data_IF_094842443691
#
_entry.id   IF_094842443691
#
_cell.length_a   1.000
_cell.length_b   1.000
_cell.length_c   1.000
_cell.angle_alpha   90.00
_cell.angle_beta   90.00
_cell.angle_gamma   90.00
#
_symmetry.space_group_name_H-M   'P 1'
#
loop_
_entity.id
_entity.type
_entity.pdbx_description
1 polymer ?
#
# COMPACT_ATOMS: atom_id res chain seq x y z
N UNK A 1 35.58 -23.81 -9.70
CA UNK A 1 34.98 -22.81 -9.75
C UNK A 1 36.24 -21.35 -9.90
N UNK A 2 35.89 -20.71 -10.98
CA UNK A 2 36.72 -19.76 -11.16
C UNK A 2 36.54 -18.60 -10.48
N UNK A 3 37.51 -17.78 -10.11
CA UNK A 3 37.59 -16.86 -8.65
C UNK A 3 35.88 -15.37 -9.17
N UNK A 4 35.98 -15.10 -9.96
CA UNK A 4 34.64 -14.64 -10.84
C UNK A 4 33.47 -14.77 -10.34
N UNK A 5 33.01 -16.58 -10.52
CA UNK A 5 31.70 -16.93 -10.69
C UNK A 5 31.50 -16.64 -8.60
N UNK A 6 32.58 -16.97 -7.98
CA UNK A 6 32.81 -16.85 -6.30
C UNK A 6 32.68 -15.62 -6.26
N UNK A 7 32.61 -14.65 -6.74
CA UNK A 7 32.49 -12.73 -6.57
C UNK A 7 31.55 -12.29 -6.94
N UNK A 8 30.57 -13.30 -7.82
CA UNK A 8 29.53 -12.88 -8.54
C UNK A 8 28.25 -13.42 -7.18
N UNK A 9 28.88 -14.88 -6.94
CA UNK A 9 27.67 -15.42 -5.90
C UNK A 9 28.14 -14.50 -4.45
N UNK A 10 28.90 -14.29 -4.26
CA UNK A 10 29.40 -13.55 -2.92
C UNK A 10 28.59 -11.99 -2.71
N UNK A 11 29.21 -11.22 -3.61
CA UNK A 11 27.99 -10.11 -4.39
C UNK A 11 26.33 -10.31 -4.37
N UNK A 12 26.16 -11.57 -5.38
CA UNK A 12 24.49 -11.93 -5.24
C UNK A 12 23.85 -12.62 -3.44
N UNK A 13 24.90 -13.11 -3.18
CA UNK A 13 24.65 -13.19 -1.78
C UNK A 13 24.70 -12.10 -0.35
N UNK A 14 25.69 -11.26 -1.13
CA UNK A 14 26.06 -9.79 0.31
C UNK A 14 24.49 -8.99 -0.25
N UNK A 15 24.12 -8.78 -1.70
CA UNK A 15 22.89 -8.13 -2.46
C UNK A 15 21.42 -8.84 -1.61
N UNK A 16 21.42 -10.54 -1.14
CA UNK A 16 20.48 -10.43 -0.32
C UNK A 16 20.63 -10.66 1.22
N UNK A 17 21.66 -10.55 1.56
CA UNK A 17 22.13 -10.22 3.03
C UNK A 17 22.34 -8.47 3.56
N UNK A 18 22.45 -7.55 2.67
CA UNK A 18 21.69 -6.06 2.44
C UNK A 18 20.39 -6.36 2.45
N UNK A 19 19.82 -6.76 2.30
CA UNK A 19 18.32 -6.66 2.20
C UNK A 19 18.00 -7.88 2.90
N UNK A 20 17.77 -8.33 4.15
CA UNK A 20 17.05 -8.64 5.15
C UNK A 20 15.74 -8.50 5.21
N UNK A 21 14.76 -9.14 5.92
CA UNK A 21 13.26 -9.05 5.79
C UNK A 21 13.29 -7.92 6.21
N UNK A 22 12.90 -6.66 5.70
CA UNK A 22 13.19 -5.27 6.75
C UNK A 22 11.60 -5.03 7.31
N UNK A 23 11.40 -5.45 8.52
CA UNK A 23 10.01 -5.13 9.00
C UNK A 23 10.21 -2.99 9.58
N UNK A 24 8.85 -2.56 8.96
CA UNK A 24 8.71 -1.49 9.53
C UNK A 24 7.44 -1.72 10.09
N UNK A 25 7.31 -0.71 11.38
CA UNK A 25 5.70 -0.32 12.21
C UNK A 25 4.98 0.93 11.58
N UNK A 26 3.57 0.48 11.34
CA UNK A 26 2.96 1.93 11.21
C UNK A 26 1.83 1.91 12.60
N UNK A 27 1.83 3.08 12.94
CA UNK A 27 1.10 3.30 14.23
C UNK A 27 0.15 4.29 14.17
N UNK A 28 -1.34 3.80 14.92
CA UNK A 28 -2.22 4.85 14.46
C UNK A 28 -1.71 6.32 15.55
N UNK A 29 -2.47 7.31 15.08
CA UNK A 29 -2.31 8.99 15.76
C UNK A 29 -1.87 8.78 17.75
N UNK A 30 -2.73 7.92 18.15
CA UNK A 30 -2.68 7.48 19.15
C UNK A 30 -1.62 6.94 19.70
N UNK A 31 -1.03 6.12 19.29
CA UNK A 31 0.04 4.79 19.04
C UNK A 31 -0.99 3.40 19.93
N UNK A 32 -2.19 3.43 19.63
CA UNK A 32 -2.72 2.25 20.50
C UNK A 32 -2.64 0.76 19.64
N UNK A 33 -2.77 1.48 18.08
CA UNK A 33 -2.94 0.26 17.46
C UNK A 33 -1.56 0.50 16.37
N UNK A 34 -0.85 -0.59 16.30
CA UNK A 34 0.31 -1.04 15.63
C UNK A 34 0.31 -1.88 14.18
N UNK A 35 0.75 -1.64 13.15
CA UNK A 35 0.98 -2.43 12.07
C UNK A 35 2.63 -2.93 11.64
N UNK A 36 2.64 -3.73 11.92
CA UNK A 36 4.00 -4.54 11.50
C UNK A 36 3.88 -4.96 9.79
N UNK A 37 4.95 -4.94 9.02
CA UNK A 37 4.66 -4.87 7.45
C UNK A 37 6.27 -5.55 7.21
N UNK A 38 6.50 -6.94 6.85
CA UNK A 38 7.34 -7.26 6.24
C UNK A 38 7.17 -6.65 4.78
N UNK A 39 8.75 -6.35 4.17
CA UNK A 39 9.20 -5.85 3.07
C UNK A 39 8.31 -4.86 2.14
N UNK A 40 7.80 -4.16 3.16
CA UNK A 40 7.29 -2.97 2.52
C UNK A 40 7.73 -2.50 1.11
N UNK A 41 6.98 -2.36 0.39
CA UNK A 41 7.62 -1.08 -0.90
C UNK A 41 7.48 -0.03 -0.35
N UNK A 42 8.84 0.54 -1.27
CA UNK A 42 8.65 2.02 -1.63
C UNK A 42 8.20 2.79 -2.27
N UNK A 43 7.50 2.25 -3.29
CA UNK A 43 6.84 3.34 -4.12
C UNK A 43 5.44 3.22 -3.44
N UNK A 44 5.27 4.60 -3.32
CA UNK A 44 3.92 5.69 -2.62
C UNK A 44 2.80 5.83 -4.19
N UNK A 45 2.04 5.55 -4.02
CA UNK A 45 0.65 5.67 -4.73
C UNK A 45 0.00 6.60 -4.22
N UNK A 46 -0.94 7.13 -5.29
CA UNK A 46 -1.78 8.52 -4.28
C UNK A 46 -2.71 7.77 -5.46
N UNK A 47 -4.09 7.71 -4.47
CA UNK A 47 -5.32 7.56 -5.03
C UNK A 47 -6.24 8.64 -4.74
N UNK A 48 -7.00 9.21 -5.84
CA UNK A 48 -8.04 10.37 -6.33
C UNK A 48 -9.22 9.93 -5.90
N UNK A 49 -9.77 8.72 -5.89
CA UNK A 49 -11.45 8.42 -6.07
C UNK A 49 -11.97 9.27 -5.01
N UNK A 50 -13.36 9.75 -4.82
CA UNK A 50 -13.86 10.19 -4.15
C UNK A 50 -14.07 9.54 -3.02
N UNK A 51 -14.38 8.40 -2.57
CA UNK A 51 -14.19 7.20 -1.46
C UNK A 51 -13.20 7.77 -0.65
N UNK A 52 -11.60 7.59 -1.39
CA UNK A 52 -10.46 7.65 -1.02
C UNK A 52 -10.35 9.40 -0.43
N UNK A 53 -10.90 10.39 -0.99
CA UNK A 53 -10.84 12.11 -0.85
C UNK A 53 -11.76 12.25 0.87
N UNK A 54 -12.76 11.31 0.62
CA UNK A 54 -13.79 11.15 1.79
C UNK A 54 -13.67 10.30 3.36
N UNK A 55 -12.48 9.50 3.07
CA UNK A 55 -11.72 8.38 3.89
C UNK A 55 -10.93 9.41 4.72
N UNK A 56 -10.05 9.68 3.85
CA UNK A 56 -8.55 10.31 3.72
C UNK A 56 -8.61 11.70 4.23
N UNK A 57 -9.74 12.58 3.59
CA UNK A 57 -9.67 13.99 3.73
C UNK A 57 -9.03 14.61 2.92
N UNK A 58 -8.81 13.92 1.87
CA UNK A 58 -7.53 14.14 1.25
C UNK A 58 -6.95 13.41 -0.08
N UNK A 59 -5.93 13.65 -1.11
CA UNK A 59 -5.88 12.30 -1.83
C UNK A 59 -5.30 11.05 -1.03
N UNK A 60 -5.14 9.79 -0.89
CA UNK A 60 -5.03 8.78 0.09
C UNK A 60 -3.63 8.32 -0.35
N UNK A 61 -2.40 8.56 0.41
CA UNK A 61 -1.30 8.19 -0.36
C UNK A 61 -0.77 6.84 0.64
N UNK A 62 -0.42 5.92 0.17
CA UNK A 62 -0.38 4.65 0.74
C UNK A 62 0.83 3.67 -0.47
N UNK A 63 1.56 2.80 0.37
CA UNK A 63 2.46 1.79 0.25
C UNK A 63 1.54 0.30 0.26
N UNK A 64 1.83 -0.58 -0.84
CA UNK A 64 1.84 -1.92 -0.92
C UNK A 64 2.58 -2.13 0.06
N UNK A 65 1.73 -3.35 1.04
CA UNK A 65 2.17 -4.21 2.16
C UNK A 65 2.02 -5.35 2.61
N UNK A 66 1.81 -5.83 1.05
CA UNK A 66 1.75 -7.31 0.57
C UNK A 66 0.52 -8.07 1.31
N UNK A 67 0.36 -9.33 1.47
CA UNK A 67 -1.11 -9.94 1.87
C UNK A 67 -1.13 -10.00 3.01
N UNK A 68 -2.10 -10.33 4.13
CA UNK A 68 -1.97 -10.90 5.57
C UNK A 68 -1.23 -11.16 5.76
N UNK A 69 -0.48 -12.37 5.17
CA UNK A 69 0.91 -13.24 5.61
C UNK A 69 2.13 -12.34 5.80
N UNK A 70 2.02 -11.21 5.42
CA UNK A 70 2.79 -9.95 5.30
C UNK A 70 3.21 -9.05 6.05
N UNK A 71 1.54 -9.15 6.82
CA UNK A 71 1.34 -7.65 8.14
C UNK A 71 0.78 -8.61 9.37
N UNK A 72 1.39 -7.87 10.47
CA UNK A 72 0.97 -8.21 12.12
C UNK A 72 0.22 -7.20 12.74
N UNK A 73 -1.29 -7.28 12.68
CA UNK A 73 -1.66 -5.81 13.43
C UNK A 73 -1.73 -6.29 14.70
N UNK A 74 -1.73 -5.64 15.87
CA UNK A 74 -1.68 -5.45 17.27
C UNK A 74 -2.74 -4.87 17.88
N UNK A 75 -3.52 -5.02 18.66
CA UNK A 75 -4.62 -4.51 19.13
C UNK A 75 -5.96 -4.72 18.52
N UNK A 76 -6.36 -6.17 17.83
CA UNK A 76 -7.44 -5.79 16.86
C UNK A 76 -8.62 -5.25 17.52
N UNK A 77 -8.67 -5.38 18.49
CA UNK A 77 -10.25 -5.08 19.28
C UNK A 77 -10.28 -3.28 19.42
N UNK A 78 -9.25 -2.65 18.72
CA UNK A 78 -9.27 -1.05 18.55
C UNK A 78 -9.27 -0.78 16.83
N UNK A 79 -9.40 -1.73 16.03
CA UNK A 79 -9.21 -1.89 14.59
C UNK A 79 -10.63 -2.37 14.21
N UNK A 80 -11.56 -0.76 13.78
CA UNK A 80 -12.91 -1.29 13.01
C UNK A 80 -12.61 -1.04 11.42
N UNK A 81 -12.86 -2.29 11.15
CA UNK A 81 -13.12 -2.27 9.71
C UNK A 81 -14.67 -1.88 8.74
N UNK A 82 -14.46 -1.22 7.92
CA UNK A 82 -16.28 -0.89 6.97
C UNK A 82 -15.70 -1.54 5.54
N UNK A 83 -16.23 -2.58 5.34
CA UNK A 83 -16.61 -2.41 3.86
C UNK A 83 -17.16 -1.94 3.15
N UNK A 84 -16.17 -0.98 2.36
CA UNK A 84 -16.67 -0.13 1.30
C UNK A 84 -17.17 -0.75 0.13
N UNK A 85 -16.88 -1.31 -0.58
CA UNK A 85 -17.18 -2.36 -1.66
C UNK A 85 -17.70 -4.13 -1.40
N UNK A 86 -17.95 -4.65 -2.47
CA UNK A 86 -17.72 -6.11 -2.49
C UNK A 86 -16.70 -6.48 -2.39
N UNK A 87 -15.80 -5.86 -3.09
CA UNK A 87 -13.49 -6.60 -2.79
C UNK A 87 -13.23 -5.58 -1.62
N UNK A 88 -13.65 -4.96 -1.34
CA UNK A 88 -12.45 -4.09 -0.38
C UNK A 88 -13.41 -3.42 1.09
N UNK A 89 -12.76 -4.02 1.85
CA UNK A 89 -12.53 -3.03 3.41
C UNK A 89 -11.78 -1.95 3.43
N UNK A 90 -12.26 -1.26 4.83
CA UNK A 90 -10.89 -0.08 5.21
C UNK A 90 -11.19 -0.44 6.85
N UNK A 91 -9.85 -0.05 7.17
CA UNK A 91 -9.32 -0.36 8.30
C UNK A 91 -9.39 0.86 8.98
N UNK A 92 -9.90 1.10 10.27
CA UNK A 92 -9.28 2.92 10.79
C UNK A 92 -9.82 2.30 12.24
N UNK A 93 -8.76 3.30 13.42
CA UNK A 93 -8.52 3.34 14.56
C UNK A 93 -9.67 3.52 15.25
N UNK A 94 -10.50 2.71 16.36
CA UNK A 94 -11.94 3.19 16.72
C UNK A 94 -11.40 4.14 17.84
N UNK A 95 -10.56 4.36 18.14
CA UNK A 95 -9.98 5.56 19.63
C UNK A 95 -9.75 6.96 19.16
N UNK A 96 -8.78 7.02 17.93
CA UNK A 96 -8.94 8.20 17.06
C UNK A 96 -8.73 8.64 15.96
N UNK A 97 -9.47 7.14 15.01
CA UNK A 97 -10.03 7.74 13.75
C UNK A 97 -8.83 7.92 12.61
N UNK A 98 -7.92 7.52 13.13
CA UNK A 98 -7.10 7.11 12.07
C UNK A 98 -7.40 5.93 10.72
N UNK A 99 -7.11 6.60 10.02
CA UNK A 99 -7.19 5.41 8.98
C UNK A 99 -5.86 4.48 8.67
N UNK A 100 -6.09 3.12 9.08
CA UNK A 100 -5.27 2.21 9.19
C UNK A 100 -4.48 1.45 7.59
N UNK A 101 -5.94 0.89 7.00
CA UNK A 101 -5.45 0.11 5.48
C UNK A 101 -6.62 0.31 5.03
N UNK A 102 -6.39 -0.27 3.47
CA UNK A 102 -7.23 -0.31 2.55
C UNK A 102 -6.69 -2.35 2.57
N UNK A 103 -7.72 -3.23 2.48
CA UNK A 103 -7.69 -4.43 2.54
C UNK A 103 -8.51 -4.79 0.95
N UNK A 104 -7.82 -5.13 0.08
CA UNK A 104 -8.45 -6.05 -0.87
C UNK A 104 -8.58 -7.70 -1.13
N UNK A 105 -10.06 -8.10 -0.35
CA UNK A 105 -10.30 -9.12 0.17
C UNK A 105 -10.10 -9.75 -1.04
N UNK A 106 -10.07 -9.80 -2.44
CA UNK A 106 -10.06 -11.19 -3.91
C UNK A 106 -8.74 -11.46 -3.36
N UNK A 107 -7.79 -10.57 -2.99
CA UNK A 107 -5.89 -10.90 -3.19
C UNK A 107 -5.32 -10.70 -1.48
N UNK A 108 -6.50 -10.70 -0.75
CA UNK A 108 -5.79 -10.66 0.56
C UNK A 108 -5.05 -9.36 0.55
N UNK A 109 -4.64 -8.50 -0.14
CA UNK A 109 -3.91 -7.43 -0.03
C UNK A 109 -4.04 -5.93 0.50
N UNK A 110 -3.30 -5.81 1.20
CA UNK A 110 -2.99 -5.03 2.16
C UNK A 110 -2.18 -3.43 1.14
N UNK A 111 -2.81 -2.26 1.59
CA UNK A 111 -2.48 -0.83 1.04
C UNK A 111 -2.22 -0.17 2.68
N UNK A 112 -1.45 0.54 3.07
CA UNK A 112 -1.27 0.87 4.26
C UNK A 112 -1.00 2.81 4.51
N UNK A 113 -1.60 3.55 4.66
CA UNK A 113 -1.63 4.87 4.56
C UNK A 113 0.08 5.27 4.95
N UNK A 114 0.70 6.03 4.28
CA UNK A 114 2.56 5.78 4.16
C UNK A 114 2.79 6.97 5.68
N UNK A 115 1.80 7.73 5.94
CA UNK A 115 2.15 8.66 6.72
C UNK A 115 1.78 8.31 7.93
N UNK A 116 1.72 6.51 8.47
CA UNK A 116 1.47 5.74 9.82
C UNK A 116 3.24 5.17 10.34
N UNK A 117 3.53 5.14 9.41
CA UNK A 117 5.70 4.83 9.51
C UNK A 117 6.66 6.35 9.98
N UNK A 118 6.71 5.68 11.28
CA UNK A 118 6.82 6.71 11.73
C UNK A 118 8.87 6.98 10.27
N UNK A 119 9.39 6.02 9.99
CA UNK A 119 10.26 5.59 9.05
C UNK A 119 10.70 5.18 7.84
N UNK A 120 10.05 5.67 6.53
CA UNK A 120 10.15 4.94 5.36
C UNK A 120 11.14 6.26 4.64
N UNK A 121 12.47 6.52 4.93
CA UNK A 121 13.37 7.45 3.99
C UNK A 121 13.54 6.90 2.76
N UNK A 122 13.09 6.33 2.45
CA UNK A 122 13.06 5.65 0.22
C UNK A 122 12.05 5.70 -0.03
N UNK A 123 10.83 6.17 0.40
CA UNK A 123 9.23 6.65 0.10
C UNK A 123 9.45 7.49 -1.09
N UNK A 124 9.11 6.98 -2.15
CA UNK A 124 8.68 7.85 -3.66
C UNK A 124 7.26 7.89 -3.88
N UNK A 125 6.78 8.98 -4.49
CA UNK A 125 5.67 9.23 -4.95
C UNK A 125 5.68 8.77 -6.31
N UNK A 126 5.05 7.67 -7.27
CA UNK A 126 5.24 6.81 -8.54
C UNK A 126 4.52 6.91 -9.12
N UNK A 127 3.10 6.79 -8.44
CA UNK A 127 1.80 6.69 -9.19
C UNK A 127 0.51 7.24 -9.10
N UNK A 128 -0.46 7.87 -9.35
CA UNK A 128 -1.59 8.29 -9.37
C UNK A 128 -2.53 7.75 -9.93
N UNK A 129 -3.67 7.30 -9.12
CA UNK A 129 -4.72 6.37 -9.91
C UNK A 129 -6.22 6.91 -9.37
N UNK A 130 -6.85 7.00 -10.32
CA UNK A 130 -8.43 7.52 -10.28
C UNK A 130 -7.89 9.46 -11.01
N UNK A 131 -6.93 9.90 -11.89
CA UNK A 131 -6.61 10.72 -11.91
C UNK A 131 -7.40 11.79 -12.79
N UNK A 132 -8.36 11.42 -13.86
CA UNK A 132 -9.51 12.18 -14.02
C UNK A 132 -10.36 12.56 -12.68
N UNK A 133 -10.38 11.86 -11.37
CA UNK A 133 -11.59 12.14 -10.36
C UNK A 133 -10.65 13.12 -9.45
N UNK A 134 -9.30 13.74 -9.83
CA UNK A 134 -8.44 14.78 -9.21
C UNK A 134 -9.47 16.39 -9.00
N UNK A 135 -9.48 16.70 -7.75
CA UNK A 135 -9.78 17.81 -7.84
C UNK A 135 -8.39 19.06 -8.23
N UNK A 136 -9.42 20.14 -8.60
CA UNK A 136 -7.87 21.53 -9.57
C UNK A 136 -7.71 22.31 -8.22
N UNK A 137 -8.06 21.71 -7.54
CA UNK A 137 -7.06 22.71 -6.12
C UNK A 137 -5.59 22.58 -6.08
N UNK A 138 -5.22 21.23 -6.12
CA UNK A 138 -4.08 20.64 -5.85
C UNK A 138 -3.56 20.05 -6.83
N UNK A 139 -1.78 19.86 -7.03
CA UNK A 139 -1.45 19.15 -7.97
C UNK A 139 0.07 18.50 -7.41
N UNK A 140 0.76 17.08 -7.21
CA UNK A 140 1.76 16.88 -6.89
C UNK A 140 2.92 17.21 -7.84
N UNK A 141 4.11 17.37 -6.97
CA UNK A 141 5.09 17.75 -8.44
C UNK A 141 6.06 17.02 -8.44
N UNK A 142 6.10 15.95 -8.35
CA UNK A 142 6.44 14.28 -8.79
C UNK A 142 6.17 14.62 -9.80
N UNK A 143 7.08 13.52 -10.66
CA UNK A 143 6.65 12.95 -11.86
C UNK A 143 6.17 11.58 -11.86
N UNK A 144 5.12 11.53 -11.99
CA UNK A 144 3.91 9.90 -11.67
C UNK A 144 3.47 9.56 -12.68
N UNK A 145 3.11 8.07 -13.05
CA UNK A 145 2.36 7.66 -13.64
C UNK A 145 0.63 7.93 -13.47
N UNK A 146 0.13 8.39 -14.26
CA UNK A 146 -0.94 9.01 -13.95
C UNK A 146 -2.22 8.14 -14.46
N UNK A 147 -3.25 7.39 -13.71
CA UNK A 147 -3.95 6.51 -14.21
C UNK A 147 -5.39 6.66 -13.91
N UNK A 148 -6.29 7.15 -15.16
CA UNK A 148 -7.80 7.13 -14.92
C UNK A 148 -8.65 5.99 -14.10
N UNK A 149 -9.70 6.47 -14.21
CA UNK A 149 -10.98 5.32 -13.58
C UNK A 149 -10.65 4.42 -14.73
N UNK A 150 -11.13 4.93 -16.21
CA UNK A 150 -10.99 3.31 -16.97
C UNK A 150 -9.83 2.88 -17.19
N UNK A 151 -8.78 2.93 -17.17
CA UNK A 151 -7.50 2.48 -17.10
C UNK A 151 -7.37 1.38 -15.81
N UNK A 152 -7.90 1.75 -15.02
CA UNK A 152 -7.73 1.03 -13.56
C UNK A 152 -8.89 -0.24 -13.78
N UNK A 153 -9.97 0.47 -14.32
CA UNK A 153 -11.35 -0.73 -14.27
C UNK A 153 -10.87 -1.70 -15.34
N UNK A 154 -9.95 -1.61 -16.01
CA UNK A 154 -9.89 -2.44 -17.36
C UNK A 154 -8.35 -3.18 -16.40
N UNK A 155 -7.63 -2.78 -16.24
CA UNK A 155 -6.72 -3.45 -14.97
C UNK A 155 -6.94 -4.33 -13.88
N UNK A 156 -8.21 -4.16 -13.70
CA UNK A 156 -9.00 -4.78 -12.63
C UNK A 156 -9.84 -6.07 -12.94
N UNK A 157 -10.73 -5.68 -14.38
CA UNK A 157 -11.28 -6.78 -14.89
C UNK A 157 -10.33 -7.72 -15.65
N UNK A 158 -9.19 -6.99 -15.98
CA UNK A 158 -7.98 -8.25 -16.68
C UNK A 158 -7.86 -9.10 -15.81
N UNK A 159 -7.06 -8.34 -13.94
CA UNK A 159 -6.54 -9.07 -13.46
C UNK A 159 -7.25 -10.22 -12.23
N UNK A 160 -8.61 -9.59 -11.61
CA UNK A 160 -9.51 -10.12 -11.56
C UNK A 160 -10.98 -10.61 -11.69
N UNK A 161 -11.12 -10.75 -13.00
CA UNK A 161 -12.49 -10.74 -14.00
C UNK A 161 -12.21 -11.62 -14.98
N UNK A 162 -11.21 -12.17 -15.23
CA UNK A 162 -10.93 -13.11 -16.61
C UNK A 162 -12.41 -13.75 -16.16
N UNK A 163 -13.26 -13.68 -16.80
CA UNK A 163 -14.33 -14.78 -17.42
C UNK A 163 -13.90 -15.62 -18.11
N UNK A 164 -14.28 -16.84 -17.19
CA UNK A 164 -14.01 -18.47 -18.10
C UNK A 164 -14.62 -18.26 -19.22
N UNK A 165 -13.89 -17.97 -20.37
CA UNK A 165 -14.75 -18.06 -21.74
C UNK A 165 -13.84 -19.60 -21.62
N UNK A 166 -14.80 -20.54 -21.67
CA UNK A 166 -14.92 -21.67 -22.41
C UNK A 166 -16.98 -22.15 -22.40
#
# INVERSE_FOLDING_TARGET
>A
MTNEIKFANDIFLTMKEKGGKRMKTATCLCGKVSIEVMDVHSEVGACHCSMCRKWGSGPLLTVEAGTAKNIRIHSEDLVSRYKSSEWAERGFCSNCGSNLFYHLLPTDAYSIPIDLFDDLPDATLTTEVYYDQKPEYYDFANETKKLTEAEIMQMVQEKYFHETNE
#
